data_IF_762800841784
#
_entry.id   IF_762800841784
#
_cell.length_a   1.000
_cell.length_b   1.000
_cell.length_c   1.000
_cell.angle_alpha   90.00
_cell.angle_beta   90.00
_cell.angle_gamma   90.00
#
_symmetry.space_group_name_H-M   'P 1'
#
loop_
_entity.id
_entity.type
_entity.pdbx_description
1 polymer ?
#
# COMPACT_ATOMS: atom_id res chain seq x y z
N UNK A 1 27.20 -28.45 -14.45
CA UNK A 1 26.79 -27.78 -15.40
C UNK A 1 26.28 -26.27 -15.21
N UNK A 2 26.22 -25.39 -16.03
CA UNK A 2 25.60 -24.15 -15.81
C UNK A 2 24.25 -24.18 -16.73
N UNK A 3 22.96 -23.46 -15.43
CA UNK A 3 21.36 -23.48 -16.58
C UNK A 3 21.24 -22.01 -17.09
N UNK A 4 21.33 -22.08 -18.34
CA UNK A 4 21.36 -21.06 -19.28
C UNK A 4 20.68 -20.13 -18.93
N UNK A 5 19.81 -20.26 -18.15
CA UNK A 5 18.28 -19.51 -18.18
C UNK A 5 18.25 -18.69 -16.74
N UNK A 6 18.85 -19.19 -15.32
CA UNK A 6 19.25 -19.13 -14.30
C UNK A 6 20.32 -18.34 -13.61
N UNK A 7 21.58 -18.82 -14.36
CA UNK A 7 22.74 -18.26 -14.19
C UNK A 7 23.29 -19.46 -13.11
N UNK A 8 22.78 -20.33 -12.27
CA UNK A 8 22.76 -21.18 -11.65
C UNK A 8 23.73 -21.83 -11.66
N UNK A 9 24.93 -22.16 -11.00
CA UNK A 9 26.09 -23.17 -11.38
C UNK A 9 25.61 -24.10 -10.41
N UNK A 10 25.50 -25.40 -10.46
CA UNK A 10 25.36 -26.26 -9.80
C UNK A 10 27.28 -26.88 -9.19
N UNK A 11 27.63 -26.17 -8.49
CA UNK A 11 29.14 -26.42 -7.46
C UNK A 11 28.82 -27.36 -6.75
N UNK A 12 29.79 -28.68 -7.53
CA UNK A 12 29.91 -30.10 -6.99
C UNK A 12 29.79 -29.49 -5.24
N UNK A 13 29.20 -31.14 -4.61
CA UNK A 13 29.16 -31.48 -3.34
C UNK A 13 30.85 -31.33 -2.89
N UNK A 14 31.03 -30.63 -1.84
CA UNK A 14 32.45 -30.52 -1.50
C UNK A 14 33.29 -31.87 -1.17
N UNK A 15 34.06 -32.25 -2.00
CA UNK A 15 34.76 -33.30 -1.97
C UNK A 15 35.53 -34.00 -1.21
N UNK A 16 35.93 -33.38 -0.04
CA UNK A 16 36.50 -33.30 1.08
C UNK A 16 36.04 -33.57 2.87
N UNK A 17 34.57 -33.74 2.81
CA UNK A 17 33.91 -33.90 3.86
C UNK A 17 34.35 -35.53 4.88
N UNK A 18 34.69 -36.28 4.04
CA UNK A 18 34.40 -37.59 4.58
C UNK A 18 35.62 -37.98 5.50
N UNK A 19 36.87 -37.14 5.48
CA UNK A 19 37.87 -37.44 6.12
C UNK A 19 38.42 -36.55 7.47
N UNK A 20 37.41 -35.16 6.79
CA UNK A 20 37.00 -34.29 8.23
C UNK A 20 35.81 -35.16 9.27
N UNK A 21 34.82 -35.66 8.37
CA UNK A 21 33.78 -36.24 9.53
C UNK A 21 34.63 -37.22 10.22
N UNK A 22 35.35 -38.33 10.25
CA UNK A 22 36.09 -39.18 10.64
C UNK A 22 36.61 -38.68 11.91
N UNK A 23 37.99 -37.31 11.37
CA UNK A 23 38.22 -36.89 12.05
C UNK A 23 37.30 -36.39 13.32
N UNK A 24 36.49 -35.69 13.06
CA UNK A 24 35.62 -34.82 14.10
C UNK A 24 35.08 -36.06 14.65
N UNK A 25 34.13 -37.13 14.33
CA UNK A 25 34.11 -37.88 15.18
C UNK A 25 34.94 -38.66 16.12
N UNK A 26 36.17 -39.03 15.92
CA UNK A 26 37.10 -39.79 16.46
C UNK A 26 37.45 -38.63 17.97
N UNK A 27 37.52 -37.32 17.83
CA UNK A 27 37.70 -36.42 18.50
C UNK A 27 36.65 -36.32 19.54
N UNK A 28 34.97 -36.04 19.06
CA UNK A 28 34.19 -36.14 19.93
C UNK A 28 33.86 -37.33 20.71
N UNK A 29 34.28 -38.42 20.21
CA UNK A 29 34.06 -40.04 21.08
C UNK A 29 35.21 -40.19 21.97
N UNK A 30 36.27 -39.30 21.94
CA UNK A 30 37.41 -39.06 22.80
C UNK A 30 38.27 -40.27 22.96
N UNK A 31 38.28 -40.51 21.74
CA UNK A 31 39.04 -41.82 21.12
C UNK A 31 41.15 -41.34 21.03
N UNK A 32 40.67 -39.65 20.46
CA UNK A 32 41.97 -38.98 20.75
C UNK A 32 42.18 -37.49 21.18
N UNK A 33 43.00 -37.11 21.51
CA UNK A 33 42.76 -35.45 22.46
C UNK A 33 42.92 -34.98 20.95
N UNK A 34 42.38 -32.88 20.90
CA UNK A 34 42.55 -31.99 20.28
C UNK A 34 43.81 -31.83 20.21
N UNK A 35 44.58 -31.79 18.88
CA UNK A 35 45.62 -31.15 18.42
C UNK A 35 45.75 -29.75 18.38
N UNK A 36 46.60 -29.25 18.29
CA UNK A 36 47.01 -27.65 17.51
C UNK A 36 46.75 -28.03 16.18
N UNK A 37 47.54 -28.80 15.47
CA UNK A 37 47.15 -28.87 14.12
C UNK A 37 45.35 -29.27 13.68
N UNK A 38 44.76 -30.18 14.52
CA UNK A 38 43.65 -30.25 14.05
C UNK A 38 42.96 -29.00 14.41
N UNK A 39 42.95 -28.10 15.54
CA UNK A 39 42.42 -26.76 15.61
C UNK A 39 42.56 -25.73 14.17
N UNK A 40 43.83 -25.54 13.89
CA UNK A 40 43.88 -24.90 12.52
C UNK A 40 43.04 -25.45 11.64
N UNK A 41 43.07 -26.85 11.15
CA UNK A 41 42.50 -27.29 9.97
C UNK A 41 41.02 -27.24 10.15
N UNK A 42 40.20 -27.40 11.16
CA UNK A 42 39.04 -27.29 11.84
C UNK A 42 38.57 -25.87 11.74
N UNK A 43 39.29 -25.11 12.18
CA UNK A 43 39.16 -23.36 11.76
C UNK A 43 38.90 -22.88 10.47
N UNK A 44 40.02 -23.44 10.05
CA UNK A 44 39.85 -23.31 8.07
C UNK A 44 38.11 -23.97 7.59
N UNK A 45 38.30 -24.88 7.85
CA UNK A 45 36.75 -25.44 7.74
C UNK A 45 35.80 -24.61 7.94
N UNK A 46 35.28 -24.19 9.31
CA UNK A 46 34.42 -23.67 9.96
C UNK A 46 34.10 -22.52 8.79
N UNK A 47 35.60 -22.15 8.72
CA UNK A 47 35.31 -20.27 8.13
C UNK A 47 34.97 -20.66 6.65
N UNK A 48 35.19 -21.89 5.92
CA UNK A 48 35.16 -21.77 4.42
C UNK A 48 33.35 -22.24 4.52
N UNK A 49 32.60 -23.14 5.28
CA UNK A 49 31.67 -23.49 5.38
C UNK A 49 30.65 -22.27 5.80
N UNK A 50 31.04 -21.54 6.86
CA UNK A 50 30.62 -20.25 7.17
C UNK A 50 30.35 -19.08 5.93
N UNK A 51 31.29 -19.28 5.28
CA UNK A 51 31.57 -18.38 3.45
C UNK A 51 30.48 -19.29 2.91
N UNK A 52 30.10 -20.08 2.86
CA UNK A 52 29.71 -20.83 1.58
C UNK A 52 27.91 -20.77 2.28
N UNK A 53 27.74 -20.86 3.41
CA UNK A 53 26.43 -20.64 4.07
C UNK A 53 25.60 -18.65 3.78
N UNK A 54 26.80 -18.21 3.99
CA UNK A 54 26.80 -16.85 3.57
C UNK A 54 26.26 -16.79 2.58
N UNK A 55 27.40 -17.27 1.16
CA UNK A 55 26.85 -17.06 0.26
C UNK A 55 25.52 -18.11 -0.60
N UNK A 56 25.11 -19.24 0.04
CA UNK A 56 23.96 -19.53 -0.47
C UNK A 56 22.31 -18.66 0.16
N UNK A 57 22.75 -18.14 1.34
CA UNK A 57 21.93 -17.33 2.23
C UNK A 57 21.70 -16.00 1.02
N UNK A 58 22.78 -15.25 1.02
CA UNK A 58 22.79 -14.37 -0.09
C UNK A 58 21.93 -14.73 -1.46
N UNK A 59 21.74 -15.64 -2.17
CA UNK A 59 21.45 -16.25 -3.52
C UNK A 59 19.85 -16.84 -2.92
N UNK A 60 19.52 -17.19 -2.13
CA UNK A 60 18.04 -17.94 -1.76
C UNK A 60 17.36 -16.28 -1.28
N UNK A 61 17.89 -15.40 -0.91
CA UNK A 61 17.27 -13.75 -0.72
C UNK A 61 17.17 -13.37 -2.55
N UNK A 62 17.73 -13.19 -3.20
CA UNK A 62 18.33 -13.03 -4.25
C UNK A 62 17.08 -13.02 -5.20
N UNK A 63 16.63 -14.61 -5.02
CA UNK A 63 15.60 -15.78 -5.51
C UNK A 63 14.64 -15.10 -4.93
N UNK A 64 14.41 -15.10 -4.22
CA UNK A 64 12.73 -14.77 -3.27
C UNK A 64 12.66 -13.59 -3.85
N UNK A 65 13.36 -12.06 -3.81
CA UNK A 65 13.32 -11.02 -4.52
C UNK A 65 12.98 -11.17 -5.82
N UNK A 66 13.25 -11.82 -6.53
CA UNK A 66 13.09 -12.39 -8.26
C UNK A 66 12.04 -12.83 -8.07
N UNK A 67 11.45 -13.83 -7.33
CA UNK A 67 10.06 -14.15 -7.64
C UNK A 67 9.27 -13.45 -7.20
N UNK A 68 9.07 -12.35 -5.79
CA UNK A 68 8.44 -11.42 -6.14
C UNK A 68 8.13 -10.01 -6.92
N UNK A 69 9.62 -10.20 -7.59
CA UNK A 69 8.97 -9.26 -8.64
C UNK A 69 8.32 -9.93 -9.70
N UNK A 70 8.33 -11.13 -10.19
CA UNK A 70 7.76 -12.02 -10.94
C UNK A 70 6.26 -12.19 -10.37
N UNK A 71 6.03 -12.35 -9.18
CA UNK A 71 4.90 -12.46 -8.68
C UNK A 71 3.41 -11.25 -8.79
N UNK A 72 4.37 -10.25 -8.89
CA UNK A 72 3.89 -8.89 -8.58
C UNK A 72 3.57 -8.39 -10.17
N UNK A 73 3.84 -8.37 -10.76
CA UNK A 73 4.24 -8.61 -12.60
C UNK A 73 3.60 -9.79 -13.39
N UNK A 74 3.27 -10.51 -12.57
CA UNK A 74 2.05 -11.43 -12.98
C UNK A 74 0.56 -10.60 -12.43
N UNK A 75 0.74 -10.37 -11.47
CA UNK A 75 -0.84 -10.17 -10.80
C UNK A 75 -1.07 -8.64 -11.70
N UNK A 76 -0.20 -7.37 -11.33
CA UNK A 76 -0.54 -6.56 -12.55
C UNK A 76 -0.98 -7.05 -13.69
N UNK A 77 -0.53 -8.40 -14.45
CA UNK A 77 -1.29 -8.23 -15.87
C UNK A 77 -2.45 -8.73 -15.56
N UNK A 78 -2.88 -9.94 -14.42
CA UNK A 78 -3.90 -10.64 -14.43
C UNK A 78 -5.13 -9.66 -14.15
N UNK A 79 -4.72 -8.21 -13.22
CA UNK A 79 -5.41 -7.10 -12.96
C UNK A 79 -5.93 -6.29 -14.22
N UNK A 80 -5.34 -6.51 -15.24
CA UNK A 80 -5.89 -5.88 -16.46
C UNK A 80 -7.26 -6.43 -16.63
N UNK A 81 -7.65 -7.91 -16.91
CA UNK A 81 -9.02 -8.15 -17.19
C UNK A 81 -9.88 -8.88 -15.73
N UNK A 82 -9.61 -7.76 -14.80
CA UNK A 82 -10.60 -7.85 -14.06
C UNK A 82 -11.69 -7.00 -14.28
N UNK A 83 -13.07 -7.36 -14.11
CA UNK A 83 -14.10 -6.75 -14.40
C UNK A 83 -14.90 -5.24 -14.13
N UNK A 84 -13.90 -4.81 -12.91
CA UNK A 84 -14.13 -3.68 -12.76
C UNK A 84 -13.36 -2.40 -13.64
N UNK A 85 -12.16 -3.01 -14.44
CA UNK A 85 -12.08 -2.35 -15.19
C UNK A 85 -12.28 -1.83 -16.74
N UNK A 86 -13.59 -2.69 -17.03
CA UNK A 86 -14.51 -3.35 -18.68
C UNK A 86 -15.75 -2.45 -18.29
N UNK A 87 -16.06 -1.96 -16.40
CA UNK A 87 -17.30 -0.76 -16.87
C UNK A 87 -16.78 0.28 -17.34
N UNK A 88 -18.03 0.51 -18.45
CA UNK A 88 -18.23 1.60 -18.55
C UNK A 88 -18.33 3.33 -18.05
N UNK A 89 -17.87 4.09 -17.83
CA UNK A 89 -17.71 5.17 -16.72
C UNK A 89 -18.74 5.58 -16.69
N UNK A 90 -20.03 5.82 -17.11
CA UNK A 90 -21.16 6.13 -16.54
C UNK A 90 -21.67 5.54 -15.07
N UNK A 91 -21.54 3.56 -15.50
CA UNK A 91 -21.87 3.07 -14.58
C UNK A 91 -20.95 3.11 -13.68
N UNK A 92 -19.70 3.54 -13.28
CA UNK A 92 -18.60 3.98 -12.47
C UNK A 92 -19.23 5.05 -11.66
N UNK A 93 -19.76 6.26 -12.20
CA UNK A 93 -19.82 7.30 -11.53
C UNK A 93 -21.19 6.77 -11.05
N UNK A 94 -22.24 5.94 -11.21
CA UNK A 94 -23.83 5.48 -10.98
C UNK A 94 -23.15 5.05 -9.56
N UNK A 95 -22.26 4.07 -9.68
CA UNK A 95 -21.52 3.29 -8.64
C UNK A 95 -21.22 4.52 -7.08
N UNK A 96 -20.65 5.71 -7.62
CA UNK A 96 -19.64 6.59 -6.67
C UNK A 96 -20.76 7.31 -6.50
N UNK A 97 -21.62 7.45 -6.86
CA UNK A 97 -22.84 8.13 -6.24
C UNK A 97 -23.87 7.12 -5.44
N UNK A 98 -23.92 6.55 -5.68
CA UNK A 98 -24.76 5.37 -5.01
C UNK A 98 -24.02 5.08 -4.10
N UNK A 99 -22.65 5.01 -3.89
CA UNK A 99 -21.66 4.80 -2.74
C UNK A 99 -21.75 5.75 -1.37
N UNK A 100 -22.03 6.75 -2.38
CA UNK A 100 -21.59 8.10 -1.43
C UNK A 100 -23.02 8.48 -0.65
N UNK A 101 -24.56 8.02 -1.84
CA UNK A 101 -25.43 8.61 -1.19
C UNK A 101 -25.83 7.50 0.16
N UNK A 102 -25.58 6.25 -0.27
CA UNK A 102 -25.73 5.49 1.16
C UNK A 102 -25.00 5.74 2.38
N UNK A 103 -23.57 6.22 2.26
CA UNK A 103 -22.62 6.57 3.17
C UNK A 103 -23.75 7.57 4.18
N UNK A 104 -24.34 8.84 3.21
CA UNK A 104 -24.64 9.96 3.92
C UNK A 104 -26.31 9.61 4.66
N UNK A 105 -27.10 8.64 3.82
CA UNK A 105 -28.12 8.16 4.10
C UNK A 105 -28.17 7.93 5.76
N UNK A 106 -26.76 6.74 5.95
CA UNK A 106 -26.88 5.95 7.21
C UNK A 106 -26.66 6.70 8.28
N UNK A 107 -25.98 8.48 8.15
CA UNK A 107 -25.37 9.13 8.78
C UNK A 107 -26.66 9.96 9.15
N UNK A 108 -27.41 10.45 8.05
CA UNK A 108 -28.78 11.23 8.39
C UNK A 108 -29.79 10.23 9.15
N UNK A 109 -29.93 9.13 8.95
CA UNK A 109 -30.70 7.83 9.87
C UNK A 109 -30.19 7.91 11.38
N UNK A 110 -28.78 8.24 11.36
CA UNK A 110 -27.86 7.68 13.01
C UNK A 110 -27.31 9.18 13.43
N UNK A 111 -27.66 9.74 14.64
CA UNK A 111 -27.05 11.00 14.66
C UNK A 111 -25.33 11.17 15.61
N UNK A 112 -25.40 9.43 15.76
CA UNK A 112 -24.14 9.11 16.30
C UNK A 112 -22.92 9.63 15.09
N UNK A 113 -23.44 8.59 13.85
CA UNK A 113 -22.81 8.49 12.54
C UNK A 113 -22.32 10.02 11.62
N UNK A 114 -23.83 11.08 11.71
CA UNK A 114 -24.07 12.00 11.46
C UNK A 114 -23.07 12.71 11.90
N UNK A 115 -22.25 12.97 13.64
CA UNK A 115 -21.57 13.56 13.96
C UNK A 115 -20.03 13.58 14.25
N UNK A 116 -20.13 11.59 13.81
CA UNK A 116 -18.57 11.99 13.23
C UNK A 116 -18.39 11.88 11.78
N UNK A 117 -18.75 11.91 10.64
CA UNK A 117 -18.98 11.77 9.49
C UNK A 117 -18.97 13.20 8.52
N UNK A 118 -17.61 13.77 8.25
CA UNK A 118 -17.35 14.61 7.35
C UNK A 118 -16.51 14.60 6.02
N UNK A 119 -16.79 15.49 5.11
CA UNK A 119 -16.28 15.32 3.96
C UNK A 119 -14.88 15.38 4.01
N UNK A 120 -14.32 15.88 5.08
CA UNK A 120 -12.73 16.32 4.68
C UNK A 120 -12.24 15.64 5.60
N UNK A 121 -13.06 14.23 5.76
CA UNK A 121 -11.93 13.06 6.38
C UNK A 121 -11.73 12.21 5.29
N UNK A 122 -10.16 11.90 5.13
CA UNK A 122 -9.54 11.32 3.98
C UNK A 122 -10.13 9.96 3.64
N UNK A 123 -10.60 9.37 4.91
CA UNK A 123 -11.54 7.98 5.05
C UNK A 123 -12.92 8.34 4.11
N UNK A 124 -13.33 8.91 3.73
CA UNK A 124 -14.88 9.18 3.57
C UNK A 124 -14.64 8.73 1.90
N UNK A 125 -16.04 8.24 1.40
CA UNK A 125 -16.29 7.36 0.19
C UNK A 125 -15.22 8.14 -1.20
N UNK A 126 -15.96 9.54 -1.19
CA UNK A 126 -15.33 9.69 -2.07
C UNK A 126 -13.69 10.00 -1.91
N UNK A 127 -12.82 9.89 -1.45
CA UNK A 127 -11.52 9.84 -0.90
C UNK A 127 -10.80 7.83 -1.82
N UNK A 128 -11.82 7.52 -0.68
CA UNK A 128 -11.51 5.70 -0.92
C UNK A 128 -11.72 5.20 -2.22
N UNK A 129 -12.57 5.65 -2.81
CA UNK A 129 -13.30 5.32 -4.35
C UNK A 129 -12.14 6.04 -5.42
N UNK A 130 -11.13 7.23 -4.81
CA UNK A 130 -9.97 7.34 -5.59
C UNK A 130 -8.64 6.76 -5.76
N UNK A 131 -9.27 5.98 -4.58
CA UNK A 131 -7.36 4.97 -4.16
C UNK A 131 -7.42 4.11 -4.74
N UNK A 132 -9.04 3.05 -5.08
CA UNK A 132 -9.04 1.87 -5.92
C UNK A 132 -8.46 1.75 -6.99
N UNK A 133 -8.22 2.58 -8.24
CA UNK A 133 -7.47 1.91 -9.12
C UNK A 133 -7.52 3.51 -10.02
N UNK A 134 -6.52 3.58 -10.91
CA UNK A 134 -6.27 4.60 -11.90
C UNK A 134 -7.57 5.04 -12.66
N UNK A 135 -8.44 4.04 -13.35
CA UNK A 135 -9.43 4.32 -13.80
C UNK A 135 -10.68 4.84 -12.62
N UNK A 136 -10.56 4.36 -11.71
CA UNK A 136 -11.81 4.92 -10.99
C UNK A 136 -11.32 6.51 -10.28
N UNK A 137 -9.89 6.94 -10.17
CA UNK A 137 -9.56 8.35 -9.80
C UNK A 137 -9.62 8.96 -10.98
N UNK A 138 -9.65 8.32 -12.32
CA UNK A 138 -9.49 9.45 -13.40
C UNK A 138 -11.13 9.88 -13.96
N UNK A 139 -11.72 8.44 -13.78
CA UNK A 139 -13.10 8.87 -13.42
C UNK A 139 -14.40 9.98 -12.69
N UNK A 140 -14.01 9.23 -11.47
CA UNK A 140 -14.02 10.47 -10.70
C UNK A 140 -13.98 11.96 -10.29
N UNK A 141 -12.42 12.22 -10.91
CA UNK A 141 -11.74 13.28 -11.39
C UNK A 141 -12.62 14.13 -12.44
N UNK A 142 -13.11 13.37 -13.31
CA UNK A 142 -14.34 14.12 -14.63
C UNK A 142 -15.01 14.30 -14.01
N UNK A 143 -15.72 13.71 -12.68
CA UNK A 143 -16.98 13.83 -12.93
C UNK A 143 -17.04 14.68 -11.78
N UNK A 144 -17.21 15.95 -11.82
CA UNK A 144 -17.43 17.24 -11.16
C UNK A 144 -18.51 17.52 -10.64
N UNK A 145 -19.61 16.74 -11.18
CA UNK A 145 -21.02 15.89 -10.48
C UNK A 145 -21.12 15.62 -8.77
N UNK A 146 -20.55 14.31 -9.32
CA UNK A 146 -19.59 13.57 -8.21
C UNK A 146 -19.52 14.38 -7.25
N UNK A 147 -18.83 14.69 -7.02
CA UNK A 147 -18.54 16.04 -6.12
C UNK A 147 -18.83 17.09 -5.63
N UNK A 148 -19.82 17.92 -6.32
CA UNK A 148 -20.82 18.39 -6.26
C UNK A 148 -22.23 17.81 -5.41
N UNK A 149 -22.39 16.43 -5.20
CA UNK A 149 -23.25 16.64 -4.65
C UNK A 149 -23.71 16.69 -3.05
N UNK A 150 -22.97 16.56 -2.50
CA UNK A 150 -23.07 16.98 -0.88
C UNK A 150 -21.35 16.82 -0.25
N UNK A 151 -21.31 18.56 0.06
CA UNK A 151 -20.00 19.00 0.96
C UNK A 151 -20.89 19.18 2.62
N UNK A 152 -20.33 18.00 3.12
CA UNK A 152 -20.83 18.44 4.71
C UNK A 152 -19.31 18.54 5.69
N UNK A 153 -19.32 19.89 5.87
CA UNK A 153 -18.14 20.49 6.68
C UNK A 153 -18.38 20.80 8.12
N UNK A 154 -17.56 19.87 8.89
CA UNK A 154 -17.46 20.16 10.68
C UNK A 154 -16.46 20.39 11.36
N UNK A 155 -17.07 21.30 12.13
CA UNK A 155 -16.00 22.14 13.33
C UNK A 155 -16.14 20.71 14.44
N UNK A 156 -14.35 20.71 15.06
CA UNK A 156 -13.49 21.59 14.40
C UNK A 156 -13.11 20.51 13.24
N UNK A 157 -12.05 21.69 12.44
CA UNK A 157 -11.65 21.08 11.43
C UNK A 157 -10.21 20.10 11.75
N UNK A 158 -9.43 19.31 10.81
CA UNK A 158 -8.84 18.62 10.93
C UNK A 158 -7.31 19.51 10.41
N UNK A 159 -6.15 19.73 10.80
CA UNK A 159 -4.54 20.40 10.04
C UNK A 159 -5.01 20.37 8.88
N UNK A 160 -5.45 19.28 8.27
CA UNK A 160 -5.63 19.01 6.83
C UNK A 160 -6.86 19.64 6.02
N UNK A 161 -7.68 20.35 6.80
CA UNK A 161 -8.79 20.26 6.39
C UNK A 161 -8.87 21.44 5.48
N UNK A 162 -8.23 22.33 5.31
CA UNK A 162 -8.23 23.20 4.16
C UNK A 162 -7.33 23.07 3.25
N UNK A 163 -6.57 22.24 2.72
CA UNK A 163 -6.04 21.34 1.34
C UNK A 163 -6.77 20.25 1.14
N UNK A 164 -7.70 19.70 2.00
CA UNK A 164 -8.42 18.74 1.46
C UNK A 164 -9.95 19.49 1.02
N UNK A 165 -10.36 20.50 1.45
CA UNK A 165 -10.88 21.28 1.00
C UNK A 165 -10.99 22.20 -0.18
N UNK A 166 -9.68 22.40 -0.48
CA UNK A 166 -9.38 23.59 -1.47
C UNK A 166 -9.42 22.13 -3.08
N UNK A 167 -9.05 20.48 -2.65
CA UNK A 167 -8.97 19.58 -3.76
C UNK A 167 -10.15 19.44 -4.03
N UNK A 168 -11.25 19.26 -2.97
CA UNK A 168 -12.67 19.13 -3.47
C UNK A 168 -13.59 20.07 -3.76
N UNK A 169 -12.94 21.54 -3.75
CA UNK A 169 -13.75 22.59 -4.57
C UNK A 169 -13.14 22.49 -5.95
N UNK A 170 -11.92 22.26 -6.51
CA UNK A 170 -11.36 21.88 -7.62
C UNK A 170 -11.53 21.59 -8.79
N UNK A 171 -12.14 19.48 -7.49
CA UNK A 171 -13.15 19.05 -8.48
C UNK A 171 -13.96 19.22 -8.62
N UNK A 172 -14.72 19.85 -8.19
CA UNK A 172 -16.27 20.54 -8.35
C UNK A 172 -16.81 21.18 -9.19
N UNK A 173 -15.34 22.44 -9.75
CA UNK A 173 -15.55 23.20 -11.12
C UNK A 173 -16.62 23.81 -10.48
N UNK A 174 -17.45 23.84 -12.11
CA UNK A 174 -18.68 24.82 -11.89
C UNK A 174 -19.67 24.07 -10.98
N UNK A 175 -20.01 23.44 -10.78
CA UNK A 175 -21.24 22.75 -10.61
C UNK A 175 -21.63 23.49 -9.49
N UNK A 176 -22.95 23.50 -9.45
CA UNK A 176 -23.53 23.86 -7.63
C UNK A 176 -23.16 22.71 -6.69
N UNK A 177 -22.91 23.16 -5.85
CA UNK A 177 -22.11 22.51 -5.13
C UNK A 177 -23.38 23.10 -3.68
N UNK A 178 -23.60 21.36 -3.54
CA UNK A 178 -24.71 20.86 -2.03
C UNK A 178 -23.77 21.22 -0.76
N UNK A 179 -23.67 22.32 -0.51
CA UNK A 179 -23.12 22.87 0.66
C UNK A 179 -23.78 22.54 1.92
N UNK A 180 -23.09 22.03 3.55
CA UNK A 180 -23.81 21.96 4.74
C UNK A 180 -22.93 22.12 5.46
N UNK A 181 -23.25 22.88 6.09
CA UNK A 181 -22.04 23.44 7.57
C UNK A 181 -22.22 23.27 8.57
N UNK A 182 -21.81 22.79 9.57
CA UNK A 182 -22.22 22.31 11.01
C UNK A 182 -21.25 22.99 11.92
N UNK A 183 -21.34 23.75 12.17
CA UNK A 183 -20.17 25.02 13.33
C UNK A 183 -20.93 24.84 14.57
N UNK A 184 -20.97 23.84 15.16
CA UNK A 184 -21.16 23.98 16.87
C UNK A 184 -20.52 24.96 17.72
N UNK A 185 -18.95 25.06 17.68
CA UNK A 185 -18.21 25.79 18.34
C UNK A 185 -17.80 27.03 17.46
N UNK A 186 -17.45 28.02 18.38
CA UNK A 186 -16.84 29.60 17.70
C UNK A 186 -15.39 29.01 16.73
N UNK A 187 -15.22 28.31 16.22
CA UNK A 187 -14.27 28.04 15.29
C UNK A 187 -13.32 29.02 14.53
N UNK A 188 -11.90 29.45 15.47
CA UNK A 188 -10.97 30.06 14.94
C UNK A 188 -10.20 30.15 13.33
N UNK A 189 -10.79 29.37 12.91
CA UNK A 189 -10.33 28.67 11.30
C UNK A 189 -10.95 29.25 10.56
N UNK A 190 -10.82 31.14 10.55
CA UNK A 190 -11.58 31.89 9.54
C UNK A 190 -11.18 31.52 8.01
N UNK A 191 -10.37 31.25 7.73
CA UNK A 191 -9.77 30.59 6.14
C UNK A 191 -10.47 29.48 5.86
N UNK A 192 -10.93 28.60 6.41
CA UNK A 192 -11.79 27.65 6.19
C UNK A 192 -13.13 28.25 5.59
N UNK A 193 -13.51 29.03 6.57
CA UNK A 193 -14.80 29.59 6.60
C UNK A 193 -14.99 30.67 5.38
N UNK A 194 -13.86 31.64 5.51
CA UNK A 194 -13.88 32.48 3.91
C UNK A 194 -13.96 31.58 2.87
N UNK A 195 -12.99 30.18 2.59
CA UNK A 195 -13.18 29.58 1.39
C UNK A 195 -14.88 29.52 1.06
N UNK A 196 -15.37 28.69 1.97
CA UNK A 196 -16.60 28.41 2.25
C UNK A 196 -18.14 29.42 1.85
N UNK A 197 -17.77 30.36 2.64
CA UNK A 197 -18.17 31.78 1.91
C UNK A 197 -17.82 32.20 0.37
N UNK A 198 -16.95 32.23 -0.20
CA UNK A 198 -16.34 32.32 -1.61
C UNK A 198 -17.02 31.43 -2.52
N UNK A 199 -16.83 30.22 -2.10
CA UNK A 199 -17.28 28.99 -2.92
C UNK A 199 -19.15 29.23 -3.22
N UNK A 200 -19.80 30.19 -2.04
CA UNK A 200 -20.92 30.20 -2.27
C UNK A 200 -21.11 31.04 -3.33
N UNK A 201 -20.52 32.00 -3.21
CA UNK A 201 -20.59 33.37 -3.98
C UNK A 201 -20.88 33.45 -5.31
N UNK A 202 -20.05 32.05 -6.01
CA UNK A 202 -19.76 31.94 -7.27
C UNK A 202 -20.91 30.98 -8.15
N UNK A 203 -21.61 30.75 -6.96
CA UNK A 203 -22.78 30.04 -7.45
C UNK A 203 -24.36 30.43 -7.73
N UNK A 204 -24.18 31.81 -7.21
CA UNK A 204 -25.48 32.82 -7.31
C UNK A 204 -25.29 33.88 -8.22
#
# INVERSE_FOLDING_TARGET
>A
MSCRNCGFVLESQPQNTNISDSLISQILRGQRPLLDSDHALLNAEIVELEQLQSRYAAQLEEIRLRQCAVLKALECRKSIYAPIRRLPRDILIEIFDSICESWWQEADDNWRLRQRRDSLDISGPIWLLDRVCGLWKDTLHISSASWARKLVVRAPFSTYGLEILRTYLEHTGEHLLNLHVDCTVATRDKEIMSLLVRSWKNLS
#
